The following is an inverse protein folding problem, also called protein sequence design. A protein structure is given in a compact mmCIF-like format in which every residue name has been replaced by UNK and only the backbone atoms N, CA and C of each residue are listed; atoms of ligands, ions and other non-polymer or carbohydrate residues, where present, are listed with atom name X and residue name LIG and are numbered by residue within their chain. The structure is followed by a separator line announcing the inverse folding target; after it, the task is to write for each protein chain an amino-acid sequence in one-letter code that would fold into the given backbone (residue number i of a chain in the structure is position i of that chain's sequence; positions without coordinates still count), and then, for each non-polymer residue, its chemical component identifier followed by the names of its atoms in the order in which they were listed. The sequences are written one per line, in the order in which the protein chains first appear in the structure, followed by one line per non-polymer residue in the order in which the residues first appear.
data_IF_810619060596
#
_entry.id   IF_810619060596
#
_cell.length_a   1.000
_cell.length_b   1.000
_cell.length_c   1.000
_cell.angle_alpha   90.00
_cell.angle_beta   90.00
_cell.angle_gamma   90.00
#
_symmetry.space_group_name_H-M   'P 1'
#
loop_
_entity.id
_entity.type
_entity.pdbx_description
1 polymer ?
#
# COMPACT_ATOMS: atom_id res chain seq x y z
N UNK A 1 -25.45 21.77 -10.08
CA UNK A 1 -24.60 21.12 -10.56
C UNK A 1 -23.17 20.91 -9.15
N UNK A 2 -23.21 20.15 -8.14
CA UNK A 2 -21.92 19.25 -7.75
C UNK A 2 -22.51 18.28 -6.95
N UNK A 3 -21.94 17.19 -7.76
CA UNK A 3 -21.78 16.09 -7.11
C UNK A 3 -20.93 15.85 -5.91
N UNK A 4 -21.34 15.58 -4.49
CA UNK A 4 -21.03 15.49 -3.29
C UNK A 4 -20.92 13.89 -3.24
N UNK A 5 -19.12 13.65 -3.54
CA UNK A 5 -18.95 12.52 -3.75
C UNK A 5 -18.82 11.70 -2.18
N UNK A 6 -19.61 11.03 -2.02
CA UNK A 6 -19.49 9.98 -0.26
C UNK A 6 -18.09 9.15 -0.28
N UNK A 7 -17.49 9.59 0.41
CA UNK A 7 -16.42 9.21 0.57
C UNK A 7 -16.36 7.92 1.35
N UNK A 8 -16.78 6.95 1.21
CA UNK A 8 -16.90 5.81 1.90
C UNK A 8 -16.05 5.35 2.79
N UNK A 9 -15.71 5.50 3.86
CA UNK A 9 -15.14 5.13 4.82
C UNK A 9 -14.87 3.67 5.60
N UNK A 10 -14.81 2.78 4.69
CA UNK A 10 -14.34 1.33 4.22
C UNK A 10 -13.34 1.95 5.47
N UNK A 11 -13.97 1.19 6.91
CA UNK A 11 -13.17 0.45 8.08
C UNK A 11 -12.27 -0.36 7.81
N UNK A 12 -10.70 0.03 7.70
CA UNK A 12 -9.27 -0.76 8.07
C UNK A 12 -9.70 -1.80 8.20
N UNK A 13 -10.21 -2.95 8.41
CA UNK A 13 -9.83 -4.31 8.74
C UNK A 13 -8.17 -3.99 8.89
N UNK A 14 -7.66 -4.72 9.79
CA UNK A 14 -6.11 -5.13 9.85
C UNK A 14 -6.19 -6.47 8.73
N UNK A 15 -5.82 -6.00 7.25
CA UNK A 15 -6.77 -6.90 6.15
C UNK A 15 -4.82 -6.93 5.84
N UNK A 16 -4.73 -7.94 4.95
CA UNK A 16 -3.72 -8.46 4.00
C UNK A 16 -2.85 -7.32 3.88
N UNK A 17 -3.34 -6.40 3.14
CA UNK A 17 -2.93 -4.98 3.06
C UNK A 17 -1.89 -5.09 3.65
N UNK A 18 -1.84 -4.39 5.29
CA UNK A 18 -0.72 -4.52 5.75
C UNK A 18 0.16 -5.60 5.94
N UNK A 19 0.27 -6.63 6.03
CA UNK A 19 1.25 -7.76 6.09
C UNK A 19 1.69 -7.65 4.86
N UNK A 20 1.11 -7.19 3.84
CA UNK A 20 1.78 -6.93 2.06
C UNK A 20 2.36 -5.94 2.02
N UNK A 21 2.41 -4.72 3.09
CA UNK A 21 3.14 -3.41 3.30
C UNK A 21 4.36 -4.32 3.88
N UNK A 22 4.55 -4.59 4.87
CA UNK A 22 5.64 -5.22 5.32
C UNK A 22 6.28 -6.23 4.85
N UNK A 23 5.53 -7.20 3.97
CA UNK A 23 6.27 -7.85 3.09
C UNK A 23 7.45 -6.66 1.89
N UNK A 24 6.17 -5.98 1.00
CA UNK A 24 6.96 -5.64 -0.03
C UNK A 24 8.08 -4.35 0.64
N UNK A 25 7.82 -3.81 1.66
CA UNK A 25 9.33 -3.03 2.54
C UNK A 25 10.06 -4.03 2.51
N UNK A 26 9.86 -4.87 3.11
CA UNK A 26 11.31 -6.12 3.51
C UNK A 26 11.98 -6.56 2.19
N UNK A 27 10.95 -6.56 0.99
CA UNK A 27 11.42 -7.00 -0.24
C UNK A 27 12.28 -5.81 -0.80
N UNK A 28 11.39 -4.91 -0.73
CA UNK A 28 12.47 -3.82 -1.40
C UNK A 28 13.46 -3.06 -0.55
N UNK A 29 13.74 -3.64 0.52
CA UNK A 29 15.05 -3.31 1.51
C UNK A 29 14.64 -1.87 2.14
N UNK A 30 13.58 -2.15 2.35
CA UNK A 30 13.29 -0.69 2.70
C UNK A 30 12.52 -0.85 4.37
N UNK A 31 12.40 -1.99 4.92
CA UNK A 31 11.88 -2.20 5.75
C UNK A 31 12.45 -1.85 7.12
N UNK A 32 13.95 -1.81 7.14
CA UNK A 32 15.27 -1.56 8.27
C UNK A 32 15.42 -0.08 8.33
N UNK A 33 14.82 0.73 7.38
CA UNK A 33 14.82 2.14 6.91
C UNK A 33 13.53 2.49 7.94
N UNK A 34 12.48 1.98 7.66
CA UNK A 34 10.61 2.02 8.12
C UNK A 34 10.95 1.66 9.72
N UNK A 35 11.34 1.03 9.93
CA UNK A 35 12.06 0.22 11.39
C UNK A 35 12.76 1.04 12.37
N UNK A 36 13.92 1.72 11.61
CA UNK A 36 14.53 2.56 13.00
C UNK A 36 14.02 4.25 12.77
N UNK A 37 13.56 4.62 11.38
CA UNK A 37 12.82 6.06 11.33
C UNK A 37 11.69 6.49 10.88
N UNK A 38 10.69 5.36 10.61
CA UNK A 38 9.30 5.26 10.99
C UNK A 38 9.27 5.34 9.08
N UNK A 39 7.83 5.10 8.34
CA UNK A 39 7.17 5.10 7.45
C UNK A 39 7.26 6.81 6.51
N UNK A 40 7.62 8.04 7.38
CA UNK A 40 7.83 9.27 7.06
C UNK A 40 9.13 9.37 6.40
N UNK A 41 10.13 8.79 6.65
CA UNK A 41 11.47 8.59 6.35
C UNK A 41 11.58 8.10 5.07
N UNK A 42 10.73 7.39 4.18
CA UNK A 42 10.42 7.24 3.02
C UNK A 42 10.42 8.24 1.91
N UNK A 43 11.35 8.12 1.15
CA UNK A 43 11.51 8.87 -0.47
C UNK A 43 10.49 8.70 -0.75
N UNK A 44 9.78 9.81 -1.65
CA UNK A 44 8.86 9.64 -2.36
C UNK A 44 8.67 8.31 -3.66
N UNK A 45 10.09 8.69 -4.34
CA UNK A 45 9.95 7.64 -4.76
C UNK A 45 10.28 6.34 -4.47
N UNK A 46 10.52 5.47 -3.23
CA UNK A 46 10.46 4.62 -2.26
C UNK A 46 8.93 4.58 -2.11
N UNK A 47 8.15 5.14 -1.44
CA UNK A 47 6.74 4.91 -1.23
C UNK A 47 5.77 4.65 -2.41
N UNK A 48 5.98 5.74 -3.33
CA UNK A 48 5.57 5.11 -4.87
C UNK A 48 5.56 4.32 -5.21
N UNK A 49 7.06 3.48 -5.67
CA UNK A 49 7.33 1.76 -5.85
C UNK A 49 6.76 0.90 -4.81
N UNK A 50 6.47 1.25 -3.58
CA UNK A 50 6.22 0.14 -2.67
C UNK A 50 4.41 -0.02 -2.64
N UNK A 51 3.64 1.44 -3.05
CA UNK A 51 2.48 1.11 -3.16
C UNK A 51 2.30 0.85 -4.74
N UNK A 52 2.70 1.23 -6.05
CA UNK A 52 2.79 0.59 -6.94
C UNK A 52 2.74 -0.59 -6.72
N UNK A 53 3.39 -1.52 -6.47
CA UNK A 53 3.57 -3.22 -6.43
C UNK A 53 2.78 -3.35 -5.45
N UNK A 54 2.28 -2.82 -4.60
CA UNK A 54 0.65 -2.90 -3.61
C UNK A 54 -0.23 -2.76 -4.78
N UNK A 55 -0.93 -2.01 -5.21
CA UNK A 55 -1.71 -1.64 -6.57
C UNK A 55 -1.48 -2.86 -7.60
N UNK A 56 -0.40 -3.31 -8.04
CA UNK A 56 -0.25 -4.12 -9.09
C UNK A 56 -0.42 -5.72 -8.15
N UNK A 57 -0.37 -5.73 -7.11
CA UNK A 57 -0.66 -7.42 -6.68
C UNK A 57 -2.49 -7.39 -6.83
N UNK A 58 -3.09 -6.03 -6.71
CA UNK A 58 -4.75 -6.15 -6.10
C UNK A 58 -5.15 -5.86 -7.34
N UNK A 59 -4.51 -5.57 -8.31
CA UNK A 59 -5.23 -5.88 -10.23
C UNK A 59 -5.28 -6.72 -10.76
N UNK A 60 -4.08 -7.76 -10.25
CA UNK A 60 -3.47 -9.13 -10.57
C UNK A 60 -5.05 -9.99 -10.29
N UNK A 61 -5.27 -9.75 -8.56
CA UNK A 61 -5.76 -10.73 -7.73
C UNK A 61 -7.07 -10.68 -8.88
N UNK A 62 -7.70 -9.22 -9.19
CA UNK A 62 -8.82 -8.50 -9.49
C UNK A 62 -8.72 -9.12 -11.13
N UNK A 63 -7.54 -9.42 -11.66
CA UNK A 63 -7.83 -9.94 -13.47
C UNK A 63 -8.04 -11.62 -12.85
N UNK A 64 -7.36 -12.07 -12.00
CA UNK A 64 -7.55 -13.74 -12.03
C UNK A 64 -8.62 -14.28 -11.91
N UNK A 65 -9.19 -13.59 -11.28
CA UNK A 65 -10.88 -14.02 -10.82
C UNK A 65 -12.03 -13.70 -11.76
N UNK A 66 -11.74 -13.46 -13.10
CA UNK A 66 -12.39 -13.47 -13.98
C UNK A 66 -11.61 -14.82 -15.35
#
# INVERSE_FOLDING_TARGET
MSQQKTRDKKKKYLTEYDLLKMEIAKELGLWEQIEKEGWESLSNAACGRLGGIMGKRMREKRQKSK
#
